data_IF_480253381576
#
_entry.id   IF_480253381576
#
_cell.length_a   1.000
_cell.length_b   1.000
_cell.length_c   1.000
_cell.angle_alpha   90.00
_cell.angle_beta   90.00
_cell.angle_gamma   90.00
#
_symmetry.space_group_name_H-M   'P 1'
#
loop_
_entity.id
_entity.type
_entity.pdbx_description
1 polymer ?
#
# COMPACT_ATOMS: atom_id res chain seq x y z
N UNK A 1 -36.41 24.92 -47.96
CA UNK A 1 -35.10 23.73 -47.86
C UNK A 1 -34.25 23.94 -47.08
N UNK A 2 -33.99 22.96 -46.13
CA UNK A 2 -32.87 23.16 -44.73
C UNK A 2 -31.74 23.30 -45.90
N UNK A 3 -30.64 24.11 -45.23
CA UNK A 3 -29.32 23.93 -46.12
C UNK A 3 -28.54 22.81 -45.36
N UNK A 4 -27.34 22.40 -46.52
CA UNK A 4 -26.40 20.82 -46.58
C UNK A 4 -26.03 20.95 -45.20
N UNK A 5 -25.46 22.35 -44.36
CA UNK A 5 -24.95 22.71 -43.29
C UNK A 5 -25.81 22.98 -41.93
N UNK A 6 -26.98 22.47 -42.34
CA UNK A 6 -27.38 23.10 -40.95
C UNK A 6 -28.16 21.16 -40.79
N UNK A 7 -28.58 20.40 -41.77
CA UNK A 7 -28.12 18.45 -41.84
C UNK A 7 -26.66 18.69 -41.19
N UNK A 8 -25.95 18.74 -41.19
CA UNK A 8 -24.40 18.33 -40.94
C UNK A 8 -24.29 18.88 -39.93
N UNK A 9 -24.50 19.23 -39.49
CA UNK A 9 -24.54 20.22 -37.56
C UNK A 9 -25.30 19.22 -36.67
N UNK A 10 -26.60 19.14 -37.23
CA UNK A 10 -27.89 18.01 -37.09
C UNK A 10 -27.07 17.04 -36.76
N UNK A 11 -26.69 16.45 -37.78
CA UNK A 11 -25.75 15.51 -37.32
C UNK A 11 -24.71 14.87 -36.34
N UNK A 12 -24.02 16.29 -36.57
CA UNK A 12 -22.84 16.40 -35.34
C UNK A 12 -23.19 16.13 -34.07
N UNK A 13 -24.32 16.95 -33.70
CA UNK A 13 -25.07 16.89 -32.24
C UNK A 13 -25.79 16.17 -31.25
N UNK A 14 -26.25 14.74 -32.74
CA UNK A 14 -26.98 13.75 -32.41
C UNK A 14 -25.92 13.07 -32.08
N UNK A 15 -24.83 12.28 -32.81
CA UNK A 15 -23.96 11.93 -32.75
C UNK A 15 -23.11 12.04 -31.06
N UNK A 16 -22.53 13.44 -31.05
CA UNK A 16 -22.46 13.95 -29.11
C UNK A 16 -23.32 13.33 -28.57
N UNK A 17 -24.44 13.40 -28.82
CA UNK A 17 -25.33 13.17 -27.39
C UNK A 17 -25.02 11.36 -27.52
N UNK A 18 -25.26 10.50 -28.31
CA UNK A 18 -25.06 9.14 -28.61
C UNK A 18 -23.98 8.80 -27.92
N UNK A 19 -22.90 9.64 -28.40
CA UNK A 19 -21.16 9.21 -27.54
C UNK A 19 -21.36 10.07 -25.90
N UNK A 20 -22.12 10.78 -25.36
CA UNK A 20 -21.96 11.11 -24.17
C UNK A 20 -23.09 10.19 -23.49
N UNK A 21 -24.11 9.65 -23.63
CA UNK A 21 -25.15 8.67 -23.60
C UNK A 21 -24.23 7.50 -23.06
N UNK A 22 -23.87 6.78 -24.13
CA UNK A 22 -23.25 5.80 -23.85
C UNK A 22 -21.59 5.87 -22.70
N UNK A 23 -20.97 6.59 -22.64
CA UNK A 23 -19.64 6.92 -21.82
C UNK A 23 -20.89 7.25 -20.17
N UNK A 24 -21.81 7.86 -20.26
CA UNK A 24 -22.77 8.07 -18.91
C UNK A 24 -23.18 6.52 -18.11
N UNK A 25 -23.65 6.08 -19.14
CA UNK A 25 -24.92 4.75 -19.20
C UNK A 25 -24.51 3.44 -19.19
N UNK A 26 -23.82 3.40 -20.40
CA UNK A 26 -23.53 1.73 -20.78
C UNK A 26 -22.30 1.56 -20.14
N UNK A 27 -21.10 2.25 -20.20
CA UNK A 27 -19.82 2.15 -19.77
C UNK A 27 -19.45 1.70 -18.91
N UNK A 28 -20.21 2.08 -17.32
CA UNK A 28 -20.24 1.98 -15.75
C UNK A 28 -21.12 1.02 -15.67
N UNK A 29 -22.13 0.53 -16.68
CA UNK A 29 -22.72 -1.05 -16.55
C UNK A 29 -21.80 -1.82 -16.88
N UNK A 30 -21.21 -1.52 -17.66
CA UNK A 30 -20.15 -2.84 -18.51
C UNK A 30 -18.87 -3.09 -17.58
N UNK A 31 -18.39 -1.63 -16.98
CA UNK A 31 -17.66 -1.86 -16.16
C UNK A 31 -17.68 -2.90 -14.59
N UNK A 32 -19.20 -2.55 -14.56
CA UNK A 32 -19.59 -3.06 -12.99
C UNK A 32 -20.11 -4.66 -13.52
N UNK A 33 -20.10 -4.95 -14.52
CA UNK A 33 -20.17 -6.60 -15.33
C UNK A 33 -18.74 -6.90 -15.30
N UNK A 34 -17.98 -6.34 -15.65
CA UNK A 34 -16.17 -6.97 -15.32
C UNK A 34 -16.26 -7.09 -14.11
N UNK A 35 -16.19 -6.29 -13.32
CA UNK A 35 -15.66 -6.19 -12.01
C UNK A 35 -16.40 -7.36 -11.27
N UNK A 36 -17.96 -7.60 -11.59
CA UNK A 36 -18.28 -9.17 -11.08
C UNK A 36 -18.08 -10.36 -11.20
N UNK A 37 -17.79 -10.21 -12.61
CA UNK A 37 -16.73 -11.80 -13.30
C UNK A 37 -15.44 -12.01 -12.81
N UNK A 38 -14.88 -10.99 -12.15
CA UNK A 38 -14.03 -11.02 -11.78
C UNK A 38 -13.63 -11.66 -10.29
N UNK A 39 -15.11 -11.23 -9.03
CA UNK A 39 -15.62 -11.67 -8.12
C UNK A 39 -16.12 -13.24 -8.25
N UNK A 40 -16.78 -13.58 -9.22
CA UNK A 40 -17.82 -14.71 -9.63
C UNK A 40 -16.05 -16.19 -9.83
N UNK A 41 -15.25 -15.67 -10.51
CA UNK A 41 -14.45 -16.79 -10.54
C UNK A 41 -13.44 -16.69 -9.44
N UNK A 42 -13.35 -18.30 -9.69
CA UNK A 42 -13.33 -18.76 -8.52
C UNK A 42 -11.53 -18.78 -8.48
N UNK A 43 -11.37 -17.94 -7.00
CA UNK A 43 -9.93 -18.13 -6.52
C UNK A 43 -9.48 -19.31 -6.32
N UNK A 44 -7.92 -19.30 -7.13
CA UNK A 44 -7.21 -20.66 -6.56
C UNK A 44 -7.40 -20.80 -5.47
N UNK A 45 -7.34 -22.18 -4.70
CA UNK A 45 -7.20 -22.22 -3.05
C UNK A 45 -5.78 -22.19 -2.94
N UNK A 46 -5.18 -21.46 -1.82
CA UNK A 46 -3.87 -21.38 -1.34
C UNK A 46 -3.16 -22.40 -1.88
N UNK A 47 -2.35 -22.68 -2.03
CA UNK A 47 -1.41 -23.76 -2.01
C UNK A 47 -0.60 -23.70 -1.03
N UNK A 48 -0.90 -25.13 0.12
CA UNK A 48 -0.19 -25.50 1.22
C UNK A 48 1.67 -25.46 0.75
N UNK A 49 2.31 -24.62 1.18
CA UNK A 49 3.63 -24.58 1.08
C UNK A 49 3.92 -25.24 2.49
N UNK A 50 4.49 -26.39 2.32
CA UNK A 50 5.20 -27.00 3.92
C UNK A 50 5.99 -26.11 4.12
N UNK A 51 6.46 -26.32 5.70
CA UNK A 51 7.41 -25.43 6.40
C UNK A 51 8.47 -26.02 5.56
N UNK A 52 9.63 -25.17 5.87
CA UNK A 52 10.71 -25.43 4.88
C UNK A 52 10.93 -25.98 6.52
N UNK A 53 12.07 -27.07 6.32
CA UNK A 53 12.27 -27.51 7.83
C UNK A 53 14.20 -26.71 7.95
N UNK A 54 14.06 -25.87 8.43
CA UNK A 54 15.92 -24.97 8.93
C UNK A 54 16.70 -26.23 9.92
N UNK A 55 17.53 -26.70 9.05
CA UNK A 55 18.62 -27.44 9.56
C UNK A 55 19.28 -26.20 10.41
N UNK A 56 18.78 -26.18 12.14
CA UNK A 56 19.77 -25.51 12.32
C UNK A 56 21.01 -26.00 12.78
N UNK A 57 22.42 -25.09 12.38
CA UNK A 57 23.22 -25.44 12.49
C UNK A 57 23.48 -25.17 14.33
N UNK A 58 24.32 -25.71 15.02
CA UNK A 58 25.06 -25.60 16.26
C UNK A 58 25.95 -24.33 16.49
N UNK A 59 26.52 -24.02 15.56
CA UNK A 59 27.72 -22.73 14.65
C UNK A 59 27.24 -21.53 14.84
N UNK A 60 26.95 -20.91 16.16
CA UNK A 60 26.85 -19.65 16.78
C UNK A 60 27.72 -18.49 16.49
N UNK A 61 28.86 -19.16 15.37
CA UNK A 61 29.51 -18.30 14.74
C UNK A 61 29.22 -17.08 14.09
N UNK A 62 28.54 -16.22 14.74
CA UNK A 62 28.60 -14.61 14.14
C UNK A 62 28.12 -14.35 12.70
N UNK A 63 26.77 -14.29 12.21
CA UNK A 63 26.46 -14.09 10.83
C UNK A 63 27.05 -15.61 10.14
N UNK A 64 26.13 -16.14 9.40
CA UNK A 64 26.21 -17.37 8.85
C UNK A 64 26.63 -16.68 6.96
N UNK A 65 28.11 -16.90 6.84
CA UNK A 65 28.54 -16.65 5.69
C UNK A 65 27.28 -16.87 4.63
N UNK A 66 27.36 -15.14 3.80
CA UNK A 66 26.73 -16.03 2.38
C UNK A 66 26.81 -16.78 1.48
N UNK A 67 25.87 -18.00 1.16
CA UNK A 67 25.95 -18.90 0.21
C UNK A 67 26.59 -18.61 -1.13
N UNK A 68 27.37 -18.92 -1.75
CA UNK A 68 28.27 -18.67 -2.79
C UNK A 68 27.46 -18.66 -3.87
N UNK A 69 26.65 -19.84 -3.95
CA UNK A 69 25.50 -19.32 -4.83
C UNK A 69 24.82 -17.99 -5.36
N UNK A 70 24.31 -17.67 -4.11
CA UNK A 70 23.87 -16.51 -3.87
C UNK A 70 24.50 -14.96 -4.22
N UNK A 71 25.72 -15.04 -3.50
CA UNK A 71 26.60 -14.12 -3.83
C UNK A 71 26.95 -13.99 -5.43
N UNK A 72 26.86 -14.96 -6.40
CA UNK A 72 27.60 -14.98 -7.50
C UNK A 72 25.95 -14.54 -8.49
N UNK A 73 25.07 -14.48 -7.78
CA UNK A 73 23.83 -13.67 -8.56
C UNK A 73 24.01 -12.32 -8.32
N UNK A 74 24.51 -11.78 -7.12
CA UNK A 74 24.56 -10.39 -7.09
C UNK A 74 25.85 -9.91 -7.80
N UNK A 75 26.88 -10.74 -7.71
CA UNK A 75 28.01 -10.05 -8.39
C UNK A 75 28.60 -10.77 -9.88
N UNK A 76 28.25 -11.79 -10.33
CA UNK A 76 28.26 -12.83 -11.53
C UNK A 76 27.82 -12.23 -12.20
N UNK A 77 26.13 -11.46 -11.92
CA UNK A 77 24.90 -11.46 -13.16
C UNK A 77 25.15 -9.93 -13.90
N UNK A 78 25.06 -10.02 -14.88
CA UNK A 78 24.91 -8.69 -15.50
C UNK A 78 23.85 -8.30 -16.16
N UNK A 79 22.74 -8.89 -16.10
CA UNK A 79 21.27 -8.87 -15.92
C UNK A 79 20.81 -7.80 -14.88
N UNK A 80 19.72 -6.85 -15.77
CA UNK A 80 19.09 -5.76 -15.11
C UNK A 80 18.32 -6.95 -14.04
N UNK A 81 18.51 -6.65 -12.54
CA UNK A 81 16.82 -7.02 -11.72
C UNK A 81 17.38 -8.29 -11.11
N UNK A 82 18.97 -8.84 -10.93
CA UNK A 82 19.53 -9.57 -9.93
C UNK A 82 19.31 -9.69 -8.67
N UNK A 83 19.78 -8.20 -8.60
CA UNK A 83 19.39 -7.37 -7.34
C UNK A 83 18.39 -8.25 -6.24
N UNK A 84 17.08 -8.08 -7.28
CA UNK A 84 15.56 -8.54 -6.83
C UNK A 84 15.82 -10.24 -6.46
N UNK A 85 16.30 -10.66 -7.60
CA UNK A 85 16.47 -12.19 -7.14
C UNK A 85 17.40 -12.27 -6.37
N UNK A 86 18.44 -11.52 -5.96
CA UNK A 86 19.21 -11.89 -4.59
C UNK A 86 18.52 -11.92 -2.82
N UNK A 87 18.02 -10.16 -3.32
CA UNK A 87 16.95 -10.40 -2.39
C UNK A 87 15.89 -10.93 -1.86
N UNK A 88 14.98 -11.63 -2.20
CA UNK A 88 14.24 -12.10 -2.56
C UNK A 88 14.44 -13.74 -2.43
N UNK A 89 15.61 -14.38 -2.23
CA UNK A 89 16.14 -15.31 -1.97
C UNK A 89 16.48 -15.39 -0.51
N UNK A 90 17.61 -14.12 -0.49
CA UNK A 90 18.03 -14.10 1.08
C UNK A 90 16.59 -13.80 2.21
N UNK A 91 15.70 -12.86 1.28
CA UNK A 91 15.16 -12.14 2.88
C UNK A 91 13.59 -13.13 2.65
N UNK A 92 13.56 -14.28 3.23
CA UNK A 92 12.16 -14.99 3.60
C UNK A 92 11.20 -14.29 4.83
N UNK A 93 10.95 -13.18 4.98
CA UNK A 93 10.57 -12.77 6.13
C UNK A 93 8.92 -12.02 5.80
N UNK A 94 8.12 -12.68 6.73
CA UNK A 94 6.68 -12.39 6.42
C UNK A 94 5.77 -11.14 6.95
N UNK A 95 7.07 -10.27 7.54
CA UNK A 95 6.42 -9.29 8.34
C UNK A 95 7.08 -8.03 7.37
N UNK A 96 7.67 -8.16 5.70
CA UNK A 96 7.82 -7.04 5.08
C UNK A 96 6.54 -7.13 3.75
N UNK A 97 5.27 -7.18 3.87
CA UNK A 97 4.66 -7.27 3.15
C UNK A 97 4.69 -6.71 1.86
N UNK A 98 5.62 -5.54 2.06
CA UNK A 98 5.82 -4.89 0.50
C UNK A 98 6.95 -4.27 0.19
N UNK A 99 8.09 -5.10 -0.61
CA UNK A 99 9.14 -4.32 -0.49
C UNK A 99 8.73 -3.06 -1.42
N UNK A 100 7.70 -2.36 -2.13
CA UNK A 100 7.55 -0.87 -2.67
C UNK A 100 7.55 0.05 -1.76
N UNK A 101 8.29 0.15 -0.26
CA UNK A 101 8.46 0.36 0.74
C UNK A 101 9.90 1.12 1.27
N UNK A 102 10.75 1.21 0.45
CA UNK A 102 12.20 1.84 0.49
C UNK A 102 12.11 2.66 -0.30
N UNK A 103 12.10 3.24 -1.02
CA UNK A 103 12.59 4.13 -1.85
C UNK A 103 11.78 5.41 -2.24
N UNK A 104 10.28 5.38 -1.88
CA UNK A 104 8.96 6.24 -2.38
C UNK A 104 8.68 6.27 -0.63
N UNK A 105 9.20 6.19 0.22
CA UNK A 105 8.87 6.44 1.79
C UNK A 105 8.17 7.79 1.68
N UNK A 106 8.62 9.12 1.22
CA UNK A 106 8.19 10.54 1.31
C UNK A 106 6.56 10.10 0.48
N UNK A 107 6.25 9.96 -0.54
CA UNK A 107 5.41 10.01 -1.52
C UNK A 107 4.36 9.10 -1.37
N UNK A 108 4.52 7.70 -0.14
CA UNK A 108 3.77 6.62 0.35
C UNK A 108 3.36 7.43 1.80
N UNK A 109 3.15 8.24 2.02
CA UNK A 109 2.57 9.04 3.02
C UNK A 109 1.32 8.92 3.23
N UNK A 110 0.67 7.56 3.54
CA UNK A 110 -0.40 7.50 4.22
C UNK A 110 -1.12 8.75 5.34
N UNK A 111 -1.87 9.33 4.75
CA UNK A 111 -2.27 10.71 5.75
C UNK A 111 -2.65 9.96 7.02
N UNK A 112 -2.40 10.08 7.73
CA UNK A 112 -2.72 9.09 9.28
C UNK A 112 -4.46 9.54 9.37
N UNK A 113 -4.89 8.28 8.21
CA UNK A 113 -6.40 8.02 8.32
C UNK A 113 -6.92 8.68 9.97
N UNK A 114 -7.82 9.72 10.25
CA UNK A 114 -7.98 10.12 11.46
C UNK A 114 -8.65 9.39 12.16
N UNK A 115 -8.56 8.71 13.12
CA UNK A 115 -8.95 7.59 14.10
C UNK A 115 -9.82 7.90 14.41
N UNK A 116 -11.00 8.83 14.27
CA UNK A 116 -11.56 9.53 15.28
C UNK A 116 -12.93 8.32 15.02
N UNK A 117 -13.06 7.49 14.56
CA UNK A 117 -14.24 6.29 14.52
C UNK A 117 -14.00 5.02 14.64
N UNK A 118 -12.75 5.02 15.60
CA UNK A 118 -12.59 3.26 16.32
C UNK A 118 -12.24 3.29 17.77
N UNK A 119 -11.51 3.10 18.63
CA UNK A 119 -11.38 2.96 20.03
C UNK A 119 -10.91 3.97 20.53
N UNK A 120 -10.43 5.39 19.64
CA UNK A 120 -10.13 6.53 20.79
C UNK A 120 -11.32 7.22 21.01
N UNK A 121 -12.63 7.37 20.11
CA UNK A 121 -13.94 7.53 20.65
C UNK A 121 -14.55 7.13 21.98
N UNK A 122 -14.30 6.02 22.12
CA UNK A 122 -15.06 4.92 23.13
C UNK A 122 -13.72 5.32 24.00
N UNK A 123 -12.85 5.58 23.91
CA UNK A 123 -11.59 6.55 25.44
C UNK A 123 -12.44 7.68 25.77
N UNK A 124 -12.58 8.30 24.47
CA UNK A 124 -12.91 9.39 24.86
C UNK A 124 -14.52 9.85 25.81
N UNK A 125 -15.32 9.15 24.99
CA UNK A 125 -16.48 8.77 25.60
C UNK A 125 -16.98 8.24 27.31
N UNK A 126 -16.17 7.22 26.85
CA UNK A 126 -16.17 6.79 28.35
C UNK A 126 -15.28 7.05 29.76
N UNK A 127 -14.14 7.64 29.28
CA UNK A 127 -13.25 8.11 30.59
C UNK A 127 -13.27 8.90 31.15
N UNK A 128 -12.75 10.40 29.74
CA UNK A 128 -12.80 11.70 30.22
C UNK A 128 -13.87 12.40 30.61
N UNK A 129 -15.75 11.92 30.01
CA UNK A 129 -16.76 12.45 30.25
C UNK A 129 -17.16 12.50 31.55
N UNK A 130 -16.67 11.74 32.16
CA UNK A 130 -17.44 10.71 33.65
C UNK A 130 -16.84 11.47 34.61
N UNK A 131 -15.68 11.58 35.26
CA UNK A 131 -14.88 11.76 36.22
C UNK A 131 -13.97 13.74 36.15
N UNK A 132 -14.89 14.47 35.59
CA UNK A 132 -14.26 15.49 36.14
C UNK A 132 -12.86 15.72 35.52
N UNK A 133 -12.02 15.28 35.03
CA UNK A 133 -10.97 15.10 34.58
C UNK A 133 -10.59 16.51 33.62
N UNK A 134 -9.86 16.92 34.21
CA UNK A 134 -9.16 18.50 33.15
C UNK A 134 -8.71 17.49 31.68
N UNK A 135 -9.30 18.37 30.92
CA UNK A 135 -8.92 18.23 29.32
C UNK A 135 -7.48 18.06 28.89
N UNK A 136 -6.97 16.92 28.33
CA UNK A 136 -5.30 16.92 28.09
C UNK A 136 -4.92 18.17 27.78
N UNK A 137 -3.57 18.90 28.01
CA UNK A 137 -3.48 19.95 27.40
C UNK A 137 -3.22 19.75 25.60
N UNK A 138 -3.34 20.90 25.08
CA UNK A 138 -3.23 21.08 23.77
C UNK A 138 -2.24 20.74 23.28
N UNK A 139 -1.24 20.03 23.06
CA UNK A 139 -0.32 19.86 22.54
C UNK A 139 -0.53 17.73 22.64
N UNK A 140 -1.47 17.26 23.40
CA UNK A 140 -2.01 15.93 22.99
C UNK A 140 -2.60 15.75 21.83
N UNK A 141 -3.29 16.96 22.15
CA UNK A 141 -4.87 16.80 20.69
C UNK A 141 -4.44 16.51 19.14
N UNK A 142 -2.83 17.38 19.00
CA UNK A 142 -2.18 16.97 17.82
C UNK A 142 -2.20 15.84 17.74
N UNK A 143 -2.71 15.33 16.42
CA UNK A 143 -1.89 13.59 16.08
C UNK A 143 -0.86 14.06 15.95
N UNK A 144 0.04 13.30 17.05
CA UNK A 144 1.74 13.12 16.62
C UNK A 144 1.82 11.96 15.32
N UNK A 145 1.88 12.91 14.45
CA UNK A 145 1.62 12.38 12.91
C UNK A 145 3.28 11.74 12.93
N UNK A 146 3.34 10.88 13.14
CA UNK A 146 4.84 9.89 13.05
C UNK A 146 5.81 10.35 12.40
N UNK A 147 6.18 11.32 13.73
CA UNK A 147 7.99 11.89 13.57
C UNK A 147 8.53 10.96 13.66
N UNK A 148 9.35 10.15 13.17
CA UNK A 148 10.32 9.82 13.27
C UNK A 148 11.60 10.78 13.68
N UNK A 149 11.40 10.55 15.20
CA UNK A 149 13.38 11.65 15.33
C UNK A 149 13.80 10.91 15.16
N UNK A 150 14.77 10.96 14.02
CA UNK A 150 15.68 10.02 14.24
C UNK A 150 16.65 10.71 14.91
N UNK A 151 16.66 9.26 15.94
CA UNK A 151 17.96 9.36 17.21
C UNK A 151 19.37 9.62 16.83
N UNK A 152 19.78 10.82 16.17
CA UNK A 152 20.77 11.36 16.00
C UNK A 152 21.61 11.32 17.39
N UNK A 153 22.85 10.69 17.65
CA UNK A 153 23.39 10.68 18.23
C UNK A 153 23.83 12.23 19.28
N UNK A 154 23.23 13.21 18.64
CA UNK A 154 22.89 14.30 19.21
C UNK A 154 22.01 14.98 20.03
N UNK A 155 21.12 14.07 19.81
CA UNK A 155 20.16 14.22 20.66
C UNK A 155 19.36 14.00 22.37
N UNK A 156 20.40 13.59 22.70
CA UNK A 156 20.83 12.89 23.78
C UNK A 156 21.87 14.47 24.72
N UNK A 157 22.13 15.31 25.07
CA UNK A 157 22.50 16.04 25.84
C UNK A 157 21.51 16.76 26.89
N UNK A 158 20.99 16.35 27.61
CA UNK A 158 20.49 16.63 28.85
C UNK A 158 21.04 17.26 30.25
N UNK A 159 21.70 18.46 30.28
CA UNK A 159 22.25 19.25 31.52
C UNK A 159 20.98 19.07 32.28
#
# INVERSE_FOLDING_TARGET
MPTDAYCADSWKRSKRRDILWYREHLMPALLAAKENRLYDEKVKAPTQVLPHEVEQSDDISLMKPVEPEVLDLLYGSTEKGAGEVYLKRRFHFRLQTSWDYGWRQKQSKMSARDVNHGRCAILRDTFYRKNNLAPDPGHYSQPAGAQFTVCSEYSCNFN
#
